data_IF_680315058405
#
_entry.id   IF_680315058405
#
_cell.length_a   1.000
_cell.length_b   1.000
_cell.length_c   1.000
_cell.angle_alpha   90.00
_cell.angle_beta   90.00
_cell.angle_gamma   90.00
#
_symmetry.space_group_name_H-M   'P 1'
#
loop_
_entity.id
_entity.type
_entity.pdbx_description
1 polymer ?
#
# COMPACT_ATOMS: atom_id res chain seq x y z
N UNK A 1 -18.89 -62.70 -18.95
CA UNK A 1 -18.89 -62.76 -17.31
C UNK A 1 -17.28 -62.46 -16.40
N UNK A 2 -18.34 -61.32 -15.81
CA UNK A 2 -16.74 -61.25 -14.64
C UNK A 2 -16.54 -60.11 -15.03
N UNK A 3 -17.20 -59.38 -14.64
CA UNK A 3 -17.05 -57.62 -14.30
C UNK A 3 -15.78 -57.33 -13.03
N UNK A 4 -14.79 -56.35 -13.37
CA UNK A 4 -13.98 -55.94 -12.07
C UNK A 4 -13.66 -54.37 -12.18
N UNK A 5 -14.89 -53.57 -12.41
CA UNK A 5 -14.59 -52.09 -11.39
C UNK A 5 -13.13 -52.41 -10.84
N UNK A 6 -12.15 -51.94 -11.58
CA UNK A 6 -11.12 -51.11 -11.15
C UNK A 6 -10.38 -49.82 -11.87
N UNK A 7 -11.70 -48.84 -11.05
CA UNK A 7 -11.86 -47.60 -11.46
C UNK A 7 -10.67 -47.30 -11.04
N UNK A 8 -9.55 -46.67 -11.82
CA UNK A 8 -8.38 -46.47 -12.18
C UNK A 8 -8.14 -44.93 -11.46
N UNK A 9 -8.40 -45.15 -9.96
CA UNK A 9 -8.21 -43.64 -8.91
C UNK A 9 -6.97 -43.59 -8.70
N UNK A 10 -6.56 -42.07 -10.20
CA UNK A 10 -5.12 -41.99 -9.63
C UNK A 10 -5.31 -40.74 -8.28
N UNK A 11 -5.47 -41.04 -7.28
CA UNK A 11 -5.12 -40.09 -6.08
C UNK A 11 -3.54 -40.03 -6.13
N UNK A 12 -2.97 -38.57 -7.05
CA UNK A 12 -1.55 -37.94 -6.23
C UNK A 12 -2.67 -36.74 -6.49
N UNK A 13 -2.51 -36.20 -5.29
CA UNK A 13 -1.23 -35.08 -4.37
C UNK A 13 -0.86 -34.48 -4.81
N UNK A 14 -1.32 -33.01 -5.10
CA UNK A 14 -0.73 -31.96 -4.80
C UNK A 14 -1.79 -30.69 -5.44
N UNK A 15 -2.68 -30.27 -4.15
CA UNK A 15 -2.19 -28.87 -3.97
C UNK A 15 -2.45 -27.76 -4.39
N UNK A 16 -3.43 -27.34 -4.52
CA UNK A 16 -3.78 -25.95 -4.98
C UNK A 16 -2.85 -25.37 -3.95
N UNK A 17 -1.62 -25.25 -3.89
CA UNK A 17 -1.08 -24.59 -2.48
C UNK A 17 -1.48 -22.85 -3.08
N UNK A 18 -2.71 -22.35 -2.18
CA UNK A 18 -2.85 -21.35 -2.25
C UNK A 18 -1.37 -20.20 -2.23
N UNK A 19 -0.65 -19.81 -2.99
CA UNK A 19 0.57 -18.83 -2.74
C UNK A 19 0.19 -17.83 -1.89
N UNK A 20 0.35 -18.28 -0.52
CA UNK A 20 0.48 -17.64 0.65
C UNK A 20 1.80 -16.46 0.12
N UNK A 21 1.32 -15.33 -0.48
CA UNK A 21 2.00 -14.72 -0.94
C UNK A 21 3.00 -14.17 0.28
N UNK A 22 3.88 -14.32 0.17
CA UNK A 22 5.15 -14.25 1.36
C UNK A 22 4.65 -12.71 1.78
N UNK A 23 5.07 -12.67 3.17
CA UNK A 23 4.44 -11.25 3.55
C UNK A 23 6.09 -10.42 3.16
N UNK A 24 5.76 -9.69 2.49
CA UNK A 24 6.97 -9.08 1.83
C UNK A 24 7.77 -7.93 2.90
N UNK A 25 8.46 -8.76 3.52
CA UNK A 25 9.07 -8.36 4.77
C UNK A 25 9.77 -6.98 4.48
N UNK A 26 9.27 -5.95 4.46
CA UNK A 26 10.34 -4.83 3.89
C UNK A 26 10.75 -4.26 5.36
N UNK A 27 11.56 -4.16 5.20
CA UNK A 27 13.16 -4.08 6.42
C UNK A 27 12.20 -2.53 6.71
N UNK A 28 12.51 -2.65 8.35
CA UNK A 28 11.75 -1.66 9.42
C UNK A 28 13.03 -0.08 8.75
N UNK A 29 12.24 -0.09 8.18
CA UNK A 29 12.81 1.68 7.73
C UNK A 29 12.02 2.83 8.59
N UNK A 30 12.84 3.12 9.50
CA UNK A 30 13.31 4.55 10.46
C UNK A 30 11.25 5.16 10.82
N UNK A 31 10.65 4.93 10.56
CA UNK A 31 9.31 5.29 11.10
C UNK A 31 9.05 6.82 10.39
N UNK A 32 9.86 7.30 9.09
CA UNK A 32 9.86 8.72 8.87
C UNK A 32 9.10 8.48 7.73
N UNK A 33 8.04 9.35 7.29
CA UNK A 33 7.00 9.62 6.35
C UNK A 33 7.60 10.70 6.06
N UNK A 34 7.98 10.47 4.08
CA UNK A 34 7.97 11.37 3.68
C UNK A 34 7.19 12.09 2.26
N UNK A 35 7.18 13.26 2.63
CA UNK A 35 5.72 13.40 1.63
C UNK A 35 6.71 14.17 0.54
N UNK A 36 6.34 13.74 -0.60
CA UNK A 36 7.18 14.42 -1.76
C UNK A 36 6.05 15.13 -2.39
N UNK A 37 5.96 16.05 -2.87
CA UNK A 37 5.21 17.09 -3.90
C UNK A 37 5.30 16.52 -5.15
N UNK A 38 4.74 16.59 -6.43
CA UNK A 38 5.02 16.31 -7.80
C UNK A 38 4.30 17.17 -8.29
N UNK A 39 4.63 18.15 -9.17
CA UNK A 39 3.86 19.24 -9.66
C UNK A 39 3.99 19.41 -11.30
N UNK A 40 5.68 18.82 -11.81
CA UNK A 40 5.92 19.06 -13.23
C UNK A 40 5.27 17.82 -14.10
N UNK A 41 5.15 19.21 -15.00
CA UNK A 41 4.30 18.42 -16.15
C UNK A 41 2.40 18.54 -16.22
N UNK A 42 2.05 18.66 -14.74
CA UNK A 42 0.60 18.30 -14.37
C UNK A 42 -0.23 20.04 -14.46
N UNK A 43 -0.16 20.81 -15.53
CA UNK A 43 -0.70 22.11 -15.40
C UNK A 43 -1.60 22.74 -13.90
N UNK A 44 -0.44 22.51 -12.93
CA UNK A 44 -1.04 22.88 -11.36
C UNK A 44 -1.41 22.56 -10.81
N UNK A 45 -2.28 20.82 -11.14
CA UNK A 45 -2.55 19.91 -10.55
C UNK A 45 -1.70 19.07 -10.10
N UNK A 46 -0.97 19.44 -8.97
CA UNK A 46 0.15 18.32 -7.77
C UNK A 46 -0.41 17.02 -7.33
N UNK A 47 0.60 16.27 -6.68
CA UNK A 47 0.44 14.78 -6.37
C UNK A 47 1.80 14.76 -5.26
N UNK A 48 0.85 14.44 -4.49
CA UNK A 48 1.65 14.06 -3.01
C UNK A 48 1.81 12.66 -3.20
N UNK A 49 3.25 12.04 -2.86
CA UNK A 49 3.41 10.75 -2.74
C UNK A 49 4.17 10.80 -1.40
N UNK A 50 3.54 9.98 -0.67
CA UNK A 50 4.09 9.61 0.66
C UNK A 50 4.93 8.40 0.76
N UNK A 51 6.15 8.65 0.96
CA UNK A 51 6.92 7.36 1.05
C UNK A 51 7.68 6.89 2.25
N UNK A 52 7.91 6.15 2.83
CA UNK A 52 8.43 5.29 3.98
C UNK A 52 7.60 5.58 5.03
N UNK A 53 6.76 4.94 5.07
CA UNK A 53 4.98 4.59 5.96
C UNK A 53 5.69 3.05 6.68
N UNK A 54 6.20 3.00 7.57
CA UNK A 54 6.37 1.68 8.15
C UNK A 54 5.06 0.59 8.34
N UNK A 55 4.52 0.01 8.26
CA UNK A 55 3.15 -1.01 8.65
C UNK A 55 3.06 -1.84 7.45
N UNK A 56 2.40 -2.98 7.82
CA UNK A 56 1.99 -4.27 6.85
C UNK A 56 0.79 -3.64 5.50
N UNK A 57 0.74 -4.34 4.29
CA UNK A 57 -0.23 -3.99 3.58
C UNK A 57 -1.22 -3.19 3.82
N UNK A 58 -1.77 -3.86 4.48
CA UNK A 58 -2.69 -3.58 5.52
C UNK A 58 -2.80 -2.69 6.51
N UNK A 59 -2.17 -2.27 6.98
CA UNK A 59 -1.78 -0.67 7.79
C UNK A 59 -1.83 0.33 6.46
N UNK A 60 -0.60 0.23 5.56
CA UNK A 60 -0.76 1.17 4.49
C UNK A 60 -2.22 1.76 3.87
N UNK A 61 -2.95 0.30 3.54
CA UNK A 61 -4.47 0.33 3.03
C UNK A 61 -5.17 1.28 3.72
N UNK A 62 -5.01 1.05 5.28
CA UNK A 62 -5.96 1.45 6.06
C UNK A 62 -5.68 3.45 6.15
N UNK A 63 -4.17 3.76 6.48
CA UNK A 63 -3.74 4.83 6.12
C UNK A 63 -4.39 5.78 5.24
N UNK A 64 -3.83 4.88 3.99
CA UNK A 64 -4.43 5.47 2.77
C UNK A 64 -6.10 5.66 2.81
N UNK A 65 -6.66 4.78 3.25
CA UNK A 65 -8.62 5.04 3.16
C UNK A 65 -8.65 6.24 4.55
N UNK A 66 -7.64 6.31 5.26
CA UNK A 66 -8.44 7.69 5.87
C UNK A 66 -7.91 8.89 5.49
N UNK A 67 -6.68 8.78 4.88
CA UNK A 67 -5.65 9.81 4.50
C UNK A 67 -6.75 10.65 3.29
N UNK A 68 -7.27 9.58 2.25
CA UNK A 68 -8.19 10.00 1.34
C UNK A 68 -9.68 10.26 1.88
N UNK A 69 -10.39 9.22 3.06
CA UNK A 69 -11.62 10.11 3.35
C UNK A 69 -11.81 11.66 3.97
N UNK A 70 -9.98 12.14 4.69
CA UNK A 70 -9.78 13.03 5.64
C UNK A 70 -9.64 14.51 4.29
N UNK A 71 -8.76 13.87 3.07
CA UNK A 71 -8.22 15.02 2.03
C UNK A 71 -9.50 15.31 1.58
N UNK A 72 -10.77 14.35 1.03
CA UNK A 72 -11.45 14.55 -0.07
C UNK A 72 -11.23 14.28 -1.09
N UNK A 73 -9.64 13.81 -1.66
CA UNK A 73 -9.02 13.64 -3.01
C UNK A 73 -8.83 11.78 -3.36
N UNK A 74 -8.95 11.96 -4.61
CA UNK A 74 -8.76 11.06 -5.01
C UNK A 74 -6.95 10.52 -4.76
N UNK A 75 -6.43 9.52 -4.87
CA UNK A 75 -5.28 8.26 -4.13
C UNK A 75 -5.54 7.36 -4.43
N UNK A 76 -4.26 6.66 -4.38
CA UNK A 76 -3.95 4.92 -4.25
C UNK A 76 -2.32 4.75 -3.41
N UNK A 77 -2.81 3.55 -3.35
CA UNK A 77 -0.97 2.79 -3.30
C UNK A 77 -0.94 1.83 -3.61
N UNK A 78 0.85 2.31 -4.23
CA UNK A 78 0.90 1.65 -5.49
C UNK A 78 2.77 1.75 -4.77
N UNK A 79 2.54 -0.19 -4.67
CA UNK A 79 3.97 -0.64 -4.58
C UNK A 79 4.50 -0.11 -2.55
N UNK A 80 3.64 0.45 -1.48
CA UNK A 80 3.79 0.72 -0.47
C UNK A 80 4.24 2.16 -0.91
N UNK A 81 4.07 2.76 -1.72
CA UNK A 81 3.87 4.53 -1.74
C UNK A 81 2.35 4.92 -1.52
N UNK A 82 1.81 5.24 -0.93
CA UNK A 82 0.68 6.53 -0.88
C UNK A 82 0.61 7.44 -1.69
N UNK A 83 -0.09 7.70 -3.18
CA UNK A 83 -0.59 8.96 -3.80
C UNK A 83 -1.87 9.50 -3.50
N UNK A 84 -1.04 10.49 -2.98
CA UNK A 84 -2.79 11.26 -2.94
C UNK A 84 -2.84 12.11 -3.92
N UNK A 85 -3.67 12.74 -4.74
CA UNK A 85 -3.98 14.11 -5.40
C UNK A 85 -4.43 15.13 -5.04
N UNK A 86 -3.44 16.27 -4.93
CA UNK A 86 -3.47 17.72 -4.62
C UNK A 86 -2.15 18.05 -3.37
N UNK A 87 -2.01 19.38 -3.49
CA UNK A 87 -1.19 20.35 -2.73
C UNK A 87 -1.83 20.26 -1.61
N UNK A 88 -1.91 19.06 -0.58
CA UNK A 88 -2.42 19.43 0.74
C UNK A 88 -1.29 19.33 1.21
N UNK A 89 0.10 19.56 1.66
CA UNK A 89 1.18 19.31 1.96
C UNK A 89 0.68 19.77 3.48
N UNK A 90 0.25 20.64 4.29
CA UNK A 90 0.02 21.28 5.35
C UNK A 90 -0.66 20.13 6.04
N UNK A 91 -2.07 20.10 5.39
CA UNK A 91 -3.17 19.09 6.00
C UNK A 91 -2.73 17.77 6.20
N UNK A 92 -1.89 17.20 4.97
CA UNK A 92 -1.27 15.81 5.40
C UNK A 92 -0.31 15.89 6.27
N UNK A 93 0.83 16.89 6.38
CA UNK A 93 1.66 16.55 7.42
C UNK A 93 1.07 16.95 9.14
N UNK A 94 0.05 17.40 9.14
CA UNK A 94 -0.89 17.75 10.50
C UNK A 94 -1.36 16.32 11.16
N UNK A 95 -2.05 15.66 9.59
CA UNK A 95 -2.84 14.25 9.84
C UNK A 95 -2.01 13.47 10.17
N UNK A 96 -0.59 13.20 9.36
CA UNK A 96 0.33 12.35 10.13
C UNK A 96 1.12 12.54 11.43
N UNK A 97 1.19 13.79 11.88
CA UNK A 97 1.74 14.51 13.34
C UNK A 97 0.84 13.97 14.06
N UNK A 98 -0.24 14.09 13.91
CA UNK A 98 -1.65 13.91 15.06
C UNK A 98 -1.83 12.33 15.06
N UNK A 99 -1.29 11.79 14.30
CA UNK A 99 -0.95 9.88 13.77
C UNK A 99 0.16 10.02 15.21
N UNK A 100 1.12 10.68 15.46
CA UNK A 100 2.21 9.86 16.26
C UNK A 100 3.69 9.91 15.57
N UNK A 101 3.48 9.86 13.87
CA UNK A 101 4.03 9.41 12.72
C UNK A 101 5.20 11.07 12.69
N UNK A 102 6.43 10.87 12.37
CA UNK A 102 7.55 11.84 11.61
C UNK A 102 7.62 11.87 10.12
N UNK A 103 7.14 13.19 10.29
CA UNK A 103 6.77 13.48 8.80
C UNK A 103 8.28 14.96 8.43
N UNK A 104 8.27 14.44 7.52
CA UNK A 104 9.61 15.26 6.75
C UNK A 104 8.74 15.30 5.25
N UNK A 105 8.89 16.48 4.70
CA UNK A 105 8.30 17.60 3.96
C UNK A 105 9.61 17.20 2.97
N UNK A 106 9.57 16.61 1.67
CA UNK A 106 10.68 16.18 0.70
C UNK A 106 10.28 16.93 -0.23
N UNK A 107 11.60 17.43 -0.88
CA UNK A 107 11.19 18.51 -2.19
C UNK A 107 11.08 20.41 -2.00
N UNK A 108 11.85 20.80 -2.33
CA UNK A 108 11.63 22.22 -2.67
C UNK A 108 11.49 22.62 -3.87
#
# INVERSE_FOLDING_TARGET
MSDNNSRLVYSTETGRIDEEKAPVERPKGDGVVRIQRQTSGRKGKGVCLITGVEGDDAALATLAAELKKKCGCGGSVKEGVIEIQGDKRDLLKSLLEAKGMKVKLAGG
#
